data_IF_698475743854
#
_entry.id   IF_698475743854
#
_cell.length_a   1.000
_cell.length_b   1.000
_cell.length_c   1.000
_cell.angle_alpha   90.00
_cell.angle_beta   90.00
_cell.angle_gamma   90.00
#
_symmetry.space_group_name_H-M   'P 1'
#
loop_
_entity.id
_entity.type
_entity.pdbx_description
1 polymer ?
#
# COMPACT_ATOMS: atom_id res chain seq x y z
N UNK A 1 4.90 12.27 -3.88
CA UNK A 1 3.56 11.23 -3.44
C UNK A 1 3.61 9.84 -3.45
N UNK A 2 2.93 9.09 -2.95
CA UNK A 2 3.40 7.63 -2.98
C UNK A 2 2.77 6.73 -3.91
N UNK A 3 3.10 5.99 -4.47
CA UNK A 3 2.06 4.89 -4.94
C UNK A 3 1.27 3.92 -4.22
N UNK A 4 0.38 3.68 -4.16
CA UNK A 4 -0.91 3.53 -2.75
C UNK A 4 -1.22 2.04 -3.21
N UNK A 5 -1.30 1.03 -2.26
CA UNK A 5 -2.59 0.43 -2.87
C UNK A 5 -3.30 -0.23 -2.02
N UNK A 6 -4.63 -0.31 -1.59
CA UNK A 6 -5.92 -0.60 -0.91
C UNK A 6 -6.18 -2.32 -1.04
N UNK A 7 -6.04 -2.56 0.44
CA UNK A 7 -6.14 -4.43 0.32
C UNK A 7 -5.00 -4.84 -0.42
N UNK A 8 -4.01 -5.42 0.80
CA UNK A 8 -2.85 -5.59 0.43
C UNK A 8 -3.20 -7.66 0.59
N UNK A 9 -3.64 -8.49 -0.05
CA UNK A 9 -3.47 -9.38 -0.26
C UNK A 9 -3.34 -10.03 -1.51
N UNK A 10 -3.05 -11.49 -1.74
CA UNK A 10 -2.39 -11.82 -2.90
C UNK A 10 -3.21 -11.18 -3.98
N UNK A 11 -4.69 -11.92 -3.82
CA UNK A 11 -5.98 -10.96 -5.24
C UNK A 11 -5.81 -9.73 -5.30
N UNK A 12 -5.41 -8.53 -4.48
CA UNK A 12 -5.61 -7.25 -4.77
C UNK A 12 -4.12 -6.90 -5.10
N UNK A 13 -3.13 -7.77 -5.23
CA UNK A 13 -1.76 -7.40 -6.35
C UNK A 13 -0.82 -6.95 -4.83
N UNK A 14 -1.20 -7.87 -3.86
CA UNK A 14 -0.07 -7.21 -2.30
C UNK A 14 1.08 -7.57 -3.04
N UNK A 15 1.39 -8.81 -3.42
CA UNK A 15 2.72 -9.23 -4.29
C UNK A 15 3.44 -8.22 -5.08
N UNK A 16 2.43 -7.77 -6.18
CA UNK A 16 3.15 -6.70 -7.09
C UNK A 16 3.10 -5.16 -6.59
N UNK A 17 2.87 -5.12 -5.45
CA UNK A 17 3.35 -3.94 -4.79
C UNK A 17 5.03 -4.22 -4.02
N UNK A 18 4.89 -5.14 -3.48
CA UNK A 18 5.85 -5.83 -2.74
C UNK A 18 7.35 -5.71 -3.78
N UNK A 19 6.94 -6.55 -5.37
CA UNK A 19 7.68 -6.74 -6.10
C UNK A 19 8.23 -5.06 -6.86
N UNK A 20 6.88 -4.28 -6.78
CA UNK A 20 7.66 -2.98 -7.32
C UNK A 20 8.52 -2.25 -6.40
N UNK A 21 8.52 -2.39 -5.50
CA UNK A 21 9.19 -1.51 -3.83
C UNK A 21 10.72 -2.16 -3.77
N UNK A 22 10.25 -3.58 -4.20
CA UNK A 22 11.76 -4.13 -4.44
C UNK A 22 12.71 -3.48 -5.67
N UNK A 23 11.93 -3.31 -7.02
CA UNK A 23 12.82 -2.95 -7.87
C UNK A 23 13.02 -1.16 -7.76
N UNK A 24 12.27 -0.79 -7.16
CA UNK A 24 12.16 0.87 -6.97
C UNK A 24 12.44 1.59 -6.08
N UNK A 25 13.87 1.43 -5.23
CA UNK A 25 13.88 1.70 -3.89
C UNK A 25 13.64 3.17 -3.66
N UNK A 26 14.01 3.96 -4.60
CA UNK A 26 13.58 5.22 -4.42
C UNK A 26 12.56 5.55 -4.30
N UNK A 27 11.44 5.11 -4.47
CA UNK A 27 9.98 5.38 -4.60
C UNK A 27 9.38 5.02 -3.29
N UNK A 28 8.58 6.29 -2.63
CA UNK A 28 7.80 5.90 -1.57
C UNK A 28 6.34 4.81 -2.08
N UNK A 29 5.72 4.03 -1.25
CA UNK A 29 4.98 2.95 -1.57
C UNK A 29 3.87 3.28 -0.01
N UNK A 30 2.44 3.35 -0.20
CA UNK A 30 1.81 2.81 1.20
C UNK A 30 1.32 2.19 0.59
N UNK A 31 0.92 0.90 1.86
CA UNK A 31 0.24 -0.22 1.91
C UNK A 31 -0.82 -0.04 2.66
N UNK A 32 -2.04 0.06 2.24
CA UNK A 32 -3.39 0.13 3.00
C UNK A 32 -3.34 -1.35 3.27
N UNK A 33 -3.54 -2.18 4.73
CA UNK A 33 -4.47 -3.14 4.87
C UNK A 33 -5.77 -3.43 4.14
N UNK A 34 -6.37 -4.00 4.38
CA UNK A 34 -8.22 -4.23 4.22
C UNK A 34 -8.44 -5.03 5.42
N UNK A 35 -9.77 -5.47 5.33
CA UNK A 35 -10.98 -6.11 6.07
C UNK A 35 -10.71 -7.33 5.82
N UNK A 36 -10.09 -8.20 4.61
CA UNK A 36 -10.42 -9.26 4.57
C UNK A 36 -9.11 -10.04 3.73
N UNK A 37 -9.16 -11.27 4.08
CA UNK A 37 -7.91 -11.94 3.17
C UNK A 37 -6.56 -11.71 3.87
N UNK A 38 -5.67 -12.95 4.29
CA UNK A 38 -4.81 -12.33 4.79
C UNK A 38 -3.67 -11.77 4.15
N UNK A 39 -3.15 -10.66 5.02
CA UNK A 39 -2.07 -9.57 4.17
C UNK A 39 -0.81 -10.20 3.46
N UNK A 40 -0.40 -9.87 2.45
CA UNK A 40 1.25 -9.63 2.30
C UNK A 40 2.19 -9.22 2.78
N UNK A 41 3.19 -9.24 3.31
CA UNK A 41 4.33 -8.92 4.11
C UNK A 41 5.07 -8.07 3.36
N UNK A 42 5.06 -7.46 4.03
CA UNK A 42 6.65 -6.06 3.69
C UNK A 42 7.38 -5.60 4.64
N UNK A 43 7.31 -6.49 5.55
CA UNK A 43 9.09 -6.27 6.45
C UNK A 43 10.02 -6.43 5.87
N UNK A 44 10.93 -5.54 6.12
CA UNK A 44 12.64 -5.87 5.06
C UNK A 44 12.14 -4.77 4.13
N UNK A 45 11.09 -3.42 4.08
CA UNK A 45 11.47 -2.65 3.07
C UNK A 45 10.94 -1.66 2.97
N UNK A 46 12.01 -0.67 3.25
CA UNK A 46 12.35 0.53 3.79
C UNK A 46 11.49 2.13 3.11
N UNK A 47 11.36 1.74 2.07
CA UNK A 47 10.24 2.06 1.14
C UNK A 47 8.87 1.94 0.82
N UNK A 48 8.11 1.46 1.83
CA UNK A 48 6.94 0.47 2.08
C UNK A 48 6.63 1.20 3.58
N UNK A 49 5.43 2.40 3.74
CA UNK A 49 4.59 2.67 4.78
C UNK A 49 3.36 1.93 4.90
N UNK A 50 3.45 1.07 5.58
CA UNK A 50 2.15 -0.26 5.63
C UNK A 50 1.22 0.17 6.89
N UNK A 51 0.15 1.08 6.33
CA UNK A 51 -1.12 1.59 7.15
C UNK A 51 -2.04 0.21 7.81
N UNK A 52 -2.35 0.09 8.84
CA UNK A 52 -3.54 -0.37 8.95
C UNK A 52 -4.98 -0.41 8.41
N UNK A 53 -6.32 -0.80 8.55
CA UNK A 53 -7.22 -0.39 8.31
C UNK A 53 -7.67 1.34 8.38
N UNK A 54 -8.02 1.46 7.23
CA UNK A 54 -8.37 3.19 7.90
C UNK A 54 -9.73 3.65 7.16
N UNK A 55 -10.85 3.88 8.06
CA UNK A 55 -12.26 4.70 7.94
C UNK A 55 -12.34 5.39 6.66
N UNK A 56 -13.57 4.81 5.93
CA UNK A 56 -13.36 5.09 4.69
C UNK A 56 -13.57 7.00 4.46
N UNK A 57 -14.51 7.55 5.62
CA UNK A 57 -14.15 8.99 5.59
C UNK A 57 -12.62 9.33 6.15
N UNK A 58 -12.06 9.03 6.40
CA UNK A 58 -10.48 9.86 6.51
C UNK A 58 -9.33 9.44 5.45
N UNK A 59 -10.17 8.50 4.52
CA UNK A 59 -9.36 7.64 3.28
C UNK A 59 -8.67 9.11 2.68
N UNK A 60 -9.67 10.07 2.41
CA UNK A 60 -9.20 11.11 1.56
C UNK A 60 -7.83 11.84 1.74
N UNK A 61 -7.93 12.03 2.96
CA UNK A 61 -6.86 12.49 3.97
C UNK A 61 -5.87 12.33 4.17
N UNK A 62 -6.17 10.83 4.79
CA UNK A 62 -4.92 9.87 5.21
C UNK A 62 -4.10 8.98 4.49
N UNK A 63 -4.63 9.12 2.94
CA UNK A 63 -4.06 7.57 1.91
C UNK A 63 -4.47 8.40 0.49
N UNK A 64 -5.55 9.29 0.10
CA UNK A 64 -5.62 9.56 -1.04
C UNK A 64 -5.10 10.75 -1.63
N UNK A 65 -4.84 11.79 -0.34
CA UNK A 65 -4.35 13.25 -0.55
C UNK A 65 -2.80 12.54 -0.68
N UNK A 66 -2.06 11.98 -0.09
CA UNK A 66 -0.43 11.73 -0.28
C UNK A 66 -0.06 10.50 -1.46
N UNK A 67 -1.66 10.12 -2.25
CA UNK A 67 -1.24 9.37 -3.18
C UNK A 67 -0.93 9.57 -4.63
N UNK A 68 0.10 9.55 -5.23
CA UNK A 68 0.68 9.95 -6.76
C UNK A 68 -0.17 9.36 -7.92
N UNK A 69 0.20 7.78 -7.59
CA UNK A 69 -0.34 6.77 -8.11
C UNK A 69 -1.05 5.34 -7.51
N UNK A 70 -2.74 5.58 -8.27
CA UNK A 70 -3.81 4.34 -7.34
C UNK A 70 -3.35 3.19 -8.11
N UNK A 71 -2.90 1.83 -7.57
CA UNK A 71 -2.84 0.46 -8.20
C UNK A 71 -4.38 -0.18 -7.84
N UNK A 72 -4.94 -0.64 -8.51
CA UNK A 72 -5.95 -0.90 -8.75
C UNK A 72 -5.82 -2.76 -8.64
#
# INVERSE_FOLDING_TARGET
GAVTLINCNPETGGHVLRALAQRIPEQQFVAVRGAYGEQVDYAGLDNVEVLAQVPGEEMAERVYGRTRVLLM
#
